data_IF_659938514964
#
_entry.id   IF_659938514964
#
_cell.length_a   1.000
_cell.length_b   1.000
_cell.length_c   1.000
_cell.angle_alpha   90.00
_cell.angle_beta   90.00
_cell.angle_gamma   90.00
#
_symmetry.space_group_name_H-M   'P 1'
#
loop_
_entity.id
_entity.type
_entity.pdbx_description
1 polymer ?
#
# COMPACT_ATOMS: atom_id res chain seq x y z
N UNK A 1 0.09 -7.90 -2.05
CA UNK A 1 0.16 -7.84 -3.04
C UNK A 1 1.55 -8.19 -3.63
N UNK A 2 1.83 -8.11 -4.73
CA UNK A 2 3.21 -8.62 -5.68
C UNK A 2 3.72 -7.50 -5.42
N UNK A 3 3.59 -6.26 -5.62
CA UNK A 3 4.18 -4.90 -5.71
C UNK A 3 3.87 -3.67 -4.89
N UNK A 4 4.01 -3.34 -3.79
CA UNK A 4 3.01 -2.15 -3.08
C UNK A 4 3.20 -0.73 -4.10
N UNK A 5 4.31 -0.33 -4.06
CA UNK A 5 4.65 1.01 -4.88
C UNK A 5 3.49 0.62 -6.28
N UNK A 6 4.03 -0.33 -6.97
CA UNK A 6 2.76 0.08 -8.46
C UNK A 6 1.33 -0.08 -8.05
N UNK A 7 0.94 -0.59 -6.54
CA UNK A 7 -0.23 -0.77 -6.39
C UNK A 7 -1.10 0.52 -5.72
N UNK A 8 -0.27 1.40 -5.14
CA UNK A 8 0.06 3.03 -4.48
C UNK A 8 -0.25 3.86 -5.85
N UNK A 9 0.02 3.44 -6.95
CA UNK A 9 -0.15 3.97 -8.32
C UNK A 9 -0.83 4.03 -9.06
N UNK A 10 -1.21 2.87 -9.29
CA UNK A 10 -2.92 2.35 -9.51
C UNK A 10 -3.53 2.52 -8.97
N UNK A 11 -4.01 3.44 -7.56
CA UNK A 11 -5.00 3.44 -6.99
C UNK A 11 -4.88 4.90 -6.92
N UNK A 12 -4.23 5.93 -6.56
CA UNK A 12 -4.11 7.19 -7.29
C UNK A 12 -4.97 7.28 -8.67
N UNK A 13 -4.07 6.70 -9.71
CA UNK A 13 -4.43 7.08 -11.07
C UNK A 13 -5.99 6.34 -11.19
N UNK A 14 -6.80 6.07 -10.12
CA UNK A 14 -8.06 5.12 -10.26
C UNK A 14 -9.05 6.72 -9.14
N UNK A 15 -8.39 7.32 -8.70
CA UNK A 15 -8.94 8.60 -7.74
C UNK A 15 -9.15 7.96 -6.10
N UNK A 16 -8.38 6.53 -5.47
CA UNK A 16 -8.08 6.31 -4.66
C UNK A 16 -7.34 7.19 -3.45
N UNK A 17 -7.70 7.21 -2.11
CA UNK A 17 -6.30 8.10 -1.08
C UNK A 17 -5.83 6.39 -0.61
N UNK A 18 -4.28 7.30 -0.93
CA UNK A 18 -3.15 6.37 -0.05
C UNK A 18 -2.84 7.22 0.95
N UNK A 19 -3.38 6.81 2.14
CA UNK A 19 -2.67 7.46 3.38
C UNK A 19 -1.07 7.20 3.88
N UNK A 20 -1.07 6.21 3.59
CA UNK A 20 0.69 5.67 3.87
C UNK A 20 1.21 5.09 2.29
N UNK A 21 2.43 6.04 1.78
CA UNK A 21 2.91 5.36 0.81
C UNK A 21 3.81 4.26 0.93
N UNK A 22 4.03 3.04 -0.05
CA UNK A 22 4.64 2.34 -0.15
C UNK A 22 5.76 2.54 0.36
N UNK A 23 6.45 1.62 1.40
CA UNK A 23 7.65 1.78 2.30
C UNK A 23 8.21 0.75 3.12
N UNK A 24 9.28 -0.02 3.71
CA UNK A 24 9.54 -0.21 4.66
C UNK A 24 9.14 -0.43 5.63
N UNK A 25 8.67 -1.31 6.50
CA UNK A 25 7.99 -0.96 7.72
C UNK A 25 9.25 -0.61 8.94
N UNK A 26 9.12 0.23 9.56
CA UNK A 26 10.30 0.60 11.11
C UNK A 26 10.30 -1.34 11.37
N UNK A 27 12.27 -1.02 11.24
CA UNK A 27 12.41 -2.07 11.95
C UNK A 27 12.66 -3.48 11.05
N UNK A 28 11.95 -3.13 9.89
CA UNK A 28 11.74 -4.51 8.92
C UNK A 28 11.88 -4.19 7.38
N UNK A 29 12.24 -5.34 6.47
CA UNK A 29 12.18 -5.16 4.84
C UNK A 29 11.00 -5.11 4.04
N UNK A 30 9.78 -5.95 5.21
CA UNK A 30 8.66 -5.76 4.40
C UNK A 30 8.03 -4.57 4.20
N UNK A 31 7.49 -4.27 3.04
CA UNK A 31 7.12 -3.29 2.12
C UNK A 31 5.76 -3.22 2.32
N UNK A 32 4.82 -2.31 3.05
CA UNK A 32 3.59 -1.56 3.47
C UNK A 32 3.29 -0.54 3.13
N UNK A 33 1.81 -0.48 2.31
CA UNK A 33 0.97 1.01 1.95
C UNK A 33 -0.01 0.52 2.94
N UNK A 34 -0.38 2.24 3.40
CA UNK A 34 -2.19 2.45 3.89
C UNK A 34 -2.49 2.87 2.80
N UNK A 35 -3.71 2.69 2.32
CA UNK A 35 -5.10 3.13 1.37
C UNK A 35 -6.39 3.25 2.49
N UNK A 36 -7.01 4.88 1.96
CA UNK A 36 -7.94 4.69 2.35
C UNK A 36 -9.38 4.45 1.23
N UNK A 37 -10.52 3.37 1.80
CA UNK A 37 -11.89 3.47 1.20
C UNK A 37 -12.74 4.77 0.70
N UNK A 38 -13.60 4.71 0.64
CA UNK A 38 -14.95 6.21 0.66
C UNK A 38 -15.65 6.18 1.91
N UNK A 39 -15.58 5.06 2.57
CA UNK A 39 -16.17 4.98 3.81
C UNK A 39 -14.88 5.21 5.08
N UNK A 40 -13.96 5.46 4.52
CA UNK A 40 -13.05 6.20 5.85
C UNK A 40 -12.48 4.71 6.16
N UNK A 41 -12.34 3.84 6.05
CA UNK A 41 -11.81 2.48 6.26
C UNK A 41 -10.01 2.88 5.78
N UNK A 42 -9.27 2.21 6.70
CA UNK A 42 -7.91 1.65 6.36
C UNK A 42 -7.57 0.41 5.99
N UNK A 43 -7.33 0.31 4.58
CA UNK A 43 -7.01 -1.08 4.73
C UNK A 43 -5.14 -1.03 4.01
N UNK A 44 -4.67 -1.98 4.56
CA UNK A 44 -2.99 -2.28 4.75
C UNK A 44 -2.64 -3.18 3.38
N UNK A 45 -1.99 -2.64 3.09
CA UNK A 45 -1.10 -3.54 1.69
C UNK A 45 -0.01 -3.70 2.21
N UNK A 46 -0.02 -4.93 2.23
CA UNK A 46 1.50 -5.81 2.76
C UNK A 46 2.09 -6.69 1.19
N UNK A 47 3.02 -6.50 1.00
CA UNK A 47 3.50 -6.20 -0.32
C UNK A 47 4.90 -8.53 -0.24
N UNK A 48 4.21 -9.05 -0.50
CA UNK A 48 4.60 -10.40 -0.30
C UNK A 48 6.20 -10.71 -1.44
N UNK A 49 6.74 -11.25 0.09
CA UNK A 49 8.20 -11.95 -1.11
C UNK A 49 8.34 -12.79 -1.81
N UNK A 50 8.72 -12.78 -3.34
CA UNK A 50 8.64 -14.03 -3.65
C UNK A 50 8.95 -14.99 -3.27
N UNK A 51 8.33 -16.23 -3.70
CA UNK A 51 8.89 -17.26 -3.03
C UNK A 51 9.83 -17.92 -3.52
#
# INVERSE_FOLDING_TARGET
VEDAYAACDEIRKRGGNVVREAGPMKGGTTVIAFVQDPDGYKVELIQRKPG
#
